data_IF_190217028580
#
_entry.id   IF_190217028580
#
_cell.length_a   1.000
_cell.length_b   1.000
_cell.length_c   1.000
_cell.angle_alpha   90.00
_cell.angle_beta   90.00
_cell.angle_gamma   90.00
#
_symmetry.space_group_name_H-M   'P 1'
#
loop_
_entity.id
_entity.type
_entity.pdbx_description
1 polymer ?
#
# COMPACT_ATOMS: atom_id res chain seq x y z
N UNK A 1 3.87 29.58 -24.55
CA UNK A 1 3.05 28.46 -24.29
C UNK A 1 2.98 28.37 -25.54
N UNK A 2 3.23 26.72 -26.29
CA UNK A 2 2.67 26.08 -27.35
C UNK A 2 1.47 26.09 -27.59
N UNK A 3 0.26 25.42 -28.54
CA UNK A 3 -0.82 24.10 -28.39
C UNK A 3 -0.66 22.89 -27.95
N UNK A 4 1.23 22.79 -27.91
CA UNK A 4 1.25 21.72 -27.74
C UNK A 4 1.76 21.06 -26.28
N UNK A 5 2.51 22.42 -25.76
CA UNK A 5 3.52 22.37 -24.59
C UNK A 5 2.85 23.19 -23.30
N UNK A 6 2.13 22.49 -22.29
CA UNK A 6 1.87 22.92 -21.23
C UNK A 6 2.87 22.99 -19.87
N UNK A 7 3.23 23.91 -19.38
CA UNK A 7 4.02 23.78 -18.14
C UNK A 7 2.98 24.19 -16.65
N UNK A 8 3.27 23.50 -15.38
CA UNK A 8 2.74 23.69 -14.73
C UNK A 8 3.69 24.04 -13.32
N UNK A 9 3.40 24.72 -12.57
CA UNK A 9 4.32 24.82 -11.29
C UNK A 9 3.29 25.47 -9.83
N UNK A 10 3.62 24.92 -9.09
CA UNK A 10 3.07 25.55 -7.80
C UNK A 10 3.49 25.33 -6.79
N UNK A 11 2.97 25.63 -5.43
CA UNK A 11 3.93 25.12 -4.26
C UNK A 11 2.99 25.40 -3.22
N UNK A 12 2.87 25.16 -1.96
CA UNK A 12 2.30 24.50 -0.79
C UNK A 12 2.63 24.83 0.70
N UNK A 13 2.81 25.96 1.06
CA UNK A 13 3.04 26.15 2.85
C UNK A 13 2.32 24.94 3.68
N UNK A 14 2.78 24.49 4.45
CA UNK A 14 2.56 23.80 5.41
C UNK A 14 2.77 24.30 6.95
N UNK A 15 2.10 24.74 8.01
CA UNK A 15 2.05 24.57 9.40
C UNK A 15 1.42 24.10 9.85
N UNK A 16 1.63 23.07 11.04
CA UNK A 16 1.02 22.23 11.97
C UNK A 16 1.07 22.43 13.49
N UNK A 17 0.14 22.44 14.46
CA UNK A 17 0.63 22.60 15.45
C UNK A 17 0.04 21.07 16.30
N UNK A 18 0.79 20.48 17.03
CA UNK A 18 0.22 19.10 17.66
C UNK A 18 0.45 19.43 19.17
N UNK A 19 -0.98 19.61 20.08
CA UNK A 19 -1.17 19.54 21.27
C UNK A 19 -1.51 18.44 21.72
N UNK A 20 -0.98 17.64 22.45
CA UNK A 20 -1.19 16.28 22.81
C UNK A 20 -1.51 16.69 24.76
N UNK A 21 -2.32 16.00 25.32
CA UNK A 21 -2.32 16.34 26.92
C UNK A 21 -3.02 15.12 27.19
N UNK A 22 -2.10 14.34 28.87
CA UNK A 22 -2.62 13.19 29.56
C UNK A 22 -3.62 13.69 30.24
N UNK A 23 -4.87 12.79 30.31
CA UNK A 23 -5.78 13.84 31.26
C UNK A 23 -6.00 12.78 32.14
N UNK A 24 -5.05 11.37 32.69
CA UNK A 24 -5.22 11.07 33.64
C UNK A 24 -4.23 11.32 34.47
N UNK A 25 -2.68 11.90 33.91
CA UNK A 25 -1.77 12.01 34.75
C UNK A 25 -0.83 10.83 34.91
N UNK A 26 -1.41 9.63 34.06
CA UNK A 26 -0.60 8.29 34.80
C UNK A 26 1.01 8.53 33.40
N UNK A 27 0.84 9.01 32.62
CA UNK A 27 1.69 9.33 31.39
C UNK A 27 2.21 11.01 31.06
N UNK A 28 2.88 11.46 32.13
CA UNK A 28 2.63 13.10 31.24
C UNK A 28 3.82 12.97 30.51
N UNK A 29 4.74 12.29 30.12
CA UNK A 29 5.20 12.57 29.11
C UNK A 29 4.53 12.41 27.67
N UNK A 30 3.36 12.07 27.51
CA UNK A 30 2.36 12.17 26.40
C UNK A 30 1.45 13.37 26.63
N UNK A 31 2.13 14.60 27.37
CA UNK A 31 1.84 15.96 27.65
C UNK A 31 2.45 16.82 26.47
N UNK A 32 2.50 17.06 25.07
CA UNK A 32 3.79 17.51 24.37
C UNK A 32 2.67 18.56 23.83
N UNK A 33 3.39 19.04 22.65
CA UNK A 33 3.32 20.22 21.86
C UNK A 33 4.44 20.46 20.92
N UNK A 34 4.11 19.85 19.99
CA UNK A 34 4.63 19.81 18.15
C UNK A 34 4.33 20.96 17.33
N UNK A 35 5.45 21.62 16.88
CA UNK A 35 4.92 22.20 15.65
C UNK A 35 5.98 22.18 14.33
N UNK A 36 5.50 21.52 13.25
CA UNK A 36 6.03 21.55 12.04
C UNK A 36 5.96 22.81 10.97
N UNK A 37 6.79 23.14 10.24
CA UNK A 37 6.67 23.65 9.18
C UNK A 37 7.48 23.24 7.87
N UNK A 38 6.21 23.41 6.62
CA UNK A 38 7.47 23.03 5.14
C UNK A 38 6.84 23.71 4.28
N UNK A 39 7.88 24.48 3.15
CA UNK A 39 7.69 24.96 1.68
C UNK A 39 7.38 23.17 1.27
N UNK A 40 6.41 23.06 0.06
CA UNK A 40 6.28 22.11 -1.16
C UNK A 40 6.35 22.78 -2.08
N UNK A 41 7.17 22.88 -2.72
CA UNK A 41 7.22 22.96 -4.51
C UNK A 41 6.36 21.92 -5.31
N UNK A 42 5.81 22.01 -6.24
CA UNK A 42 5.41 21.13 -7.71
C UNK A 42 5.83 21.88 -8.89
N UNK A 43 6.41 20.98 -9.78
CA UNK A 43 6.62 21.50 -11.01
C UNK A 43 6.31 20.33 -12.25
N UNK A 44 5.34 20.55 -13.49
CA UNK A 44 5.24 19.57 -14.36
C UNK A 44 5.44 20.27 -15.65
N UNK A 45 5.28 19.36 -16.67
CA UNK A 45 4.91 19.50 -17.71
C UNK A 45 4.43 18.78 -18.97
N UNK A 46 3.29 19.24 -19.76
CA UNK A 46 2.57 18.06 -20.48
C UNK A 46 3.03 18.33 -21.86
N UNK A 47 3.19 16.79 -22.67
CA UNK A 47 3.50 17.62 -24.70
C UNK A 47 2.54 16.59 -25.43
N UNK A 48 1.57 17.30 -25.91
CA UNK A 48 1.44 16.53 -27.13
C UNK A 48 1.59 15.97 -28.10
N UNK A 49 1.99 14.95 -28.03
CA UNK A 49 3.40 14.00 -28.94
C UNK A 49 2.04 13.81 -30.44
N UNK A 50 1.11 13.11 -30.02
CA UNK A 50 -0.10 13.38 -31.19
C UNK A 50 -1.28 13.87 -30.77
N UNK A 51 -1.39 15.24 -31.13
CA UNK A 51 -2.93 15.62 -30.66
C UNK A 51 -3.63 14.78 -30.63
N UNK A 52 -4.68 14.54 -29.38
CA UNK A 52 -5.43 13.60 -28.91
C UNK A 52 -5.97 12.48 -29.00
N UNK A 53 -4.51 11.73 -29.44
CA UNK A 53 -3.60 10.22 -28.80
C UNK A 53 -2.62 9.99 -28.17
N UNK A 54 -1.57 10.88 -27.91
CA UNK A 54 -1.08 10.92 -27.20
C UNK A 54 -0.29 12.11 -26.22
N UNK A 55 0.14 12.07 -25.18
CA UNK A 55 0.84 13.10 -24.52
C UNK A 55 1.88 12.15 -23.90
N UNK A 56 2.88 12.79 -23.46
CA UNK A 56 3.98 12.59 -22.69
C UNK A 56 3.70 13.87 -21.58
N UNK A 57 4.23 13.49 -20.59
CA UNK A 57 4.37 14.25 -19.22
C UNK A 57 5.16 13.80 -18.44
N UNK A 58 5.68 14.95 -17.55
CA UNK A 58 7.08 14.47 -16.28
C UNK A 58 6.53 15.71 -15.32
N UNK A 59 7.32 15.25 -14.06
CA UNK A 59 6.88 15.74 -12.97
C UNK A 59 7.84 16.02 -11.98
N UNK A 60 8.14 16.88 -11.10
CA UNK A 60 8.91 16.82 -9.64
C UNK A 60 7.64 17.73 -8.72
N UNK A 61 7.86 17.04 -7.62
CA UNK A 61 6.61 17.30 -6.54
C UNK A 61 7.56 16.77 -5.35
N UNK A 62 7.57 17.88 -3.91
CA UNK A 62 7.76 17.41 -2.63
C UNK A 62 6.37 17.19 -1.68
N UNK A 63 6.51 16.62 -0.76
CA UNK A 63 5.23 16.12 -0.12
C UNK A 63 6.01 16.31 1.34
N UNK A 64 5.66 16.45 2.11
CA UNK A 64 5.34 16.28 3.73
C UNK A 64 3.97 15.95 4.45
N UNK A 65 4.73 14.84 5.47
CA UNK A 65 3.84 13.95 6.34
C UNK A 65 3.90 14.21 7.97
N UNK A 66 3.41 14.91 8.65
CA UNK A 66 3.66 15.13 9.69
C UNK A 66 3.36 14.00 10.69
N UNK A 67 3.79 13.36 11.74
CA UNK A 67 3.41 12.31 12.50
C UNK A 67 2.10 12.08 13.43
N UNK A 68 1.31 11.07 12.93
CA UNK A 68 -0.05 11.45 13.87
C UNK A 68 0.18 11.34 15.28
N UNK A 69 -0.62 11.92 16.24
CA UNK A 69 -0.64 11.82 16.96
C UNK A 69 -0.42 10.56 18.17
N UNK A 70 -0.52 9.46 17.21
CA UNK A 70 -0.31 7.94 17.53
C UNK A 70 1.05 7.46 17.57
N UNK A 71 1.67 8.18 16.04
CA UNK A 71 3.22 7.89 16.35
C UNK A 71 3.77 8.94 17.05
N UNK A 72 3.56 10.09 17.24
CA UNK A 72 4.47 10.43 18.57
C UNK A 72 4.15 10.11 19.90
N UNK A 73 3.00 9.93 20.12
CA UNK A 73 3.14 8.88 21.95
C UNK A 73 3.04 7.28 20.65
N UNK A 74 4.10 6.48 20.64
CA UNK A 74 4.16 5.86 20.59
C UNK A 74 5.55 5.30 20.47
N UNK A 75 6.64 6.31 20.13
CA UNK A 75 8.10 6.11 19.78
C UNK A 75 9.04 5.61 20.38
N UNK A 76 8.36 5.25 21.83
CA UNK A 76 9.27 4.54 23.09
C UNK A 76 9.69 3.15 23.08
N UNK A 77 10.90 2.69 22.12
CA UNK A 77 11.20 1.15 22.59
C UNK A 77 11.21 0.64 24.05
N UNK A 78 10.81 1.42 25.18
CA UNK A 78 10.80 1.00 26.11
C UNK A 78 9.48 0.95 26.90
N UNK A 79 8.97 1.60 26.39
CA UNK A 79 7.17 1.92 26.27
C UNK A 79 7.09 1.54 25.34
N UNK A 80 6.33 0.41 24.97
CA UNK A 80 5.87 0.24 23.48
C UNK A 80 4.47 0.11 23.48
N UNK A 81 3.67 0.35 22.41
CA UNK A 81 2.51 0.40 22.45
C UNK A 81 1.53 -0.71 21.95
N UNK A 82 0.46 -1.06 22.38
CA UNK A 82 -0.82 -2.24 22.39
C UNK A 82 -1.62 -1.10 20.67
N UNK A 83 -0.77 -1.88 19.80
CA UNK A 83 -1.98 -1.08 18.47
C UNK A 83 -3.16 -1.35 18.59
N UNK A 84 -4.02 -0.13 17.91
CA UNK A 84 -5.58 -0.19 18.64
C UNK A 84 -6.20 0.52 19.42
N UNK A 85 -5.14 0.75 20.97
CA UNK A 85 -5.64 0.70 22.03
C UNK A 85 -4.75 2.00 22.82
N UNK A 86 -3.58 2.15 23.45
CA UNK A 86 -3.13 2.86 23.80
C UNK A 86 -1.71 3.78 23.14
N UNK A 87 -1.73 5.00 23.70
CA UNK A 87 -0.64 5.73 23.42
C UNK A 87 0.40 5.46 24.32
N UNK A 88 1.53 5.86 24.27
CA UNK A 88 3.10 5.88 25.26
C UNK A 88 4.20 6.62 24.38
N UNK A 89 4.46 7.39 25.40
CA UNK A 89 5.26 8.77 24.65
C UNK A 89 7.12 8.06 24.55
N UNK A 90 7.59 9.02 23.78
CA UNK A 90 8.95 9.67 23.46
C UNK A 90 10.08 8.76 22.44
N UNK A 91 10.76 8.68 21.64
CA UNK A 91 11.44 10.06 21.04
C UNK A 91 10.39 10.99 20.22
N UNK A 92 10.51 12.39 19.69
CA UNK A 92 10.21 12.86 18.98
C UNK A 92 10.44 12.80 17.08
N UNK A 93 9.05 12.58 16.49
CA UNK A 93 9.12 11.94 15.69
C UNK A 93 9.45 13.39 14.49
N UNK A 94 10.26 13.26 13.53
CA UNK A 94 10.64 14.12 12.21
C UNK A 94 9.70 13.87 11.07
N UNK A 95 9.19 14.69 10.94
CA UNK A 95 8.13 14.94 9.48
C UNK A 95 9.18 14.38 8.40
N UNK A 96 8.39 13.60 7.50
CA UNK A 96 8.62 12.50 6.53
C UNK A 96 8.58 13.51 5.29
N UNK A 97 9.86 13.61 4.47
CA UNK A 97 9.51 14.73 3.43
C UNK A 97 9.61 13.71 2.07
N UNK A 98 9.15 13.59 0.93
CA UNK A 98 9.30 12.73 0.06
C UNK A 98 9.28 13.41 -1.08
N UNK A 99 10.33 12.95 -2.30
CA UNK A 99 10.43 13.87 -3.54
C UNK A 99 9.98 13.06 -4.55
N UNK A 100 8.76 13.28 -5.51
CA UNK A 100 8.78 12.44 -6.03
C UNK A 100 9.43 12.59 -7.58
N UNK A 101 9.81 11.88 -8.05
CA UNK A 101 9.85 12.08 -9.75
C UNK A 101 9.19 11.15 -10.38
N UNK A 102 8.31 11.96 -11.30
CA UNK A 102 7.27 10.86 -12.62
C UNK A 102 7.79 11.36 -13.67
N UNK A 103 8.02 10.20 -15.12
CA UNK A 103 7.62 10.80 -16.24
C UNK A 103 6.55 9.59 -17.03
N UNK A 104 5.90 9.54 -17.77
CA UNK A 104 4.89 9.31 -18.67
C UNK A 104 4.42 9.08 -19.33
N UNK A 105 3.35 8.34 -20.52
CA UNK A 105 3.06 8.28 -21.52
C UNK A 105 1.21 8.15 -20.98
N UNK A 106 0.32 9.08 -21.64
CA UNK A 106 -0.57 8.77 -21.65
C UNK A 106 -1.68 8.97 -23.21
N UNK A 107 -2.45 8.60 -23.06
CA UNK A 107 -3.17 8.51 -24.35
C UNK A 107 -4.72 7.94 -24.39
N UNK A 108 -5.54 8.12 -25.49
CA UNK A 108 -6.84 7.20 -26.27
C UNK A 108 -6.56 7.33 -27.15
N UNK A 109 -7.23 5.56 -27.51
CA UNK A 109 -7.60 5.19 -28.73
C UNK A 109 -9.18 5.03 -29.04
N UNK A 110 -9.93 5.62 -30.45
CA UNK A 110 -10.81 5.13 -31.27
C UNK A 110 -10.87 4.59 -32.50
N UNK A 111 -10.99 3.28 -32.01
CA UNK A 111 -11.18 1.89 -33.04
C UNK A 111 -12.23 1.26 -32.97
N UNK A 112 -12.55 0.94 -33.82
CA UNK A 112 -13.80 -0.09 -34.09
C UNK A 112 -15.05 0.18 -33.43
N UNK A 113 -15.25 1.41 -33.50
CA UNK A 113 -16.51 1.59 -32.48
C UNK A 113 -16.52 1.80 -31.23
N UNK A 114 -15.01 1.64 -30.73
CA UNK A 114 -14.96 1.52 -28.90
C UNK A 114 -13.68 2.74 -28.41
N UNK A 115 -13.44 2.96 -27.53
CA UNK A 115 -12.93 3.61 -27.12
C UNK A 115 -12.03 3.43 -25.89
N UNK A 116 -10.61 3.36 -26.32
CA UNK A 116 -9.66 2.98 -25.37
C UNK A 116 -9.05 4.14 -24.62
N UNK A 117 -8.15 3.94 -23.23
CA UNK A 117 -7.60 4.78 -22.54
C UNK A 117 -6.13 3.93 -22.10
N UNK A 118 -5.28 4.43 -22.53
CA UNK A 118 -3.74 3.82 -21.96
C UNK A 118 -2.83 4.73 -20.84
N UNK A 119 -2.20 4.29 -19.97
CA UNK A 119 -1.13 4.84 -19.46
C UNK A 119 0.36 4.12 -19.18
N UNK A 120 0.99 4.58 -19.14
CA UNK A 120 2.92 4.22 -18.77
C UNK A 120 3.61 5.20 -17.95
N UNK A 121 3.73 4.85 -16.53
CA UNK A 121 4.18 5.96 -16.27
C UNK A 121 5.38 5.55 -15.25
N UNK A 122 6.75 6.27 -14.96
CA UNK A 122 7.85 5.46 -14.63
C UNK A 122 7.57 6.70 -12.98
N UNK A 123 8.10 6.57 -12.37
CA UNK A 123 8.18 6.94 -10.92
C UNK A 123 9.27 6.55 -10.22
N UNK A 124 9.56 7.47 -9.29
CA UNK A 124 10.80 7.45 -8.14
C UNK A 124 10.27 8.24 -7.06
N UNK A 125 10.47 7.71 -5.96
CA UNK A 125 10.10 8.32 -4.59
C UNK A 125 11.35 8.50 -3.69
N UNK A 126 12.12 9.33 -3.20
CA UNK A 126 13.11 9.44 -2.37
C UNK A 126 11.98 9.75 -0.91
N UNK A 127 12.23 8.95 -0.05
CA UNK A 127 11.70 9.97 1.49
C UNK A 127 12.89 9.60 2.29
N UNK A 128 13.03 11.22 2.96
CA UNK A 128 13.82 11.39 4.31
C UNK A 128 12.91 10.94 5.27
N UNK A 129 13.27 10.79 6.78
CA UNK A 129 13.32 10.56 7.94
C UNK A 129 11.76 10.18 7.79
N UNK A 130 11.87 8.69 7.15
CA UNK A 130 10.43 8.08 7.03
C UNK A 130 10.20 7.28 8.35
N UNK A 131 8.54 7.31 8.40
CA UNK A 131 8.48 6.66 10.00
C UNK A 131 8.12 5.30 9.62
N UNK A 132 8.34 4.33 10.16
CA UNK A 132 7.99 2.95 9.78
C UNK A 132 7.66 2.23 11.52
N UNK A 133 6.77 1.66 11.12
CA UNK A 133 6.99 0.44 12.62
C UNK A 133 7.48 -0.50 12.44
N UNK A 134 8.65 -0.88 14.00
CA UNK A 134 9.02 -1.97 13.94
C UNK A 134 8.07 -2.58 15.15
N UNK A 135 8.61 -4.22 14.92
CA UNK A 135 7.97 -5.02 16.08
C UNK A 135 8.68 -4.52 17.36
N UNK A 136 7.97 -4.65 18.78
CA UNK A 136 9.11 -4.87 19.81
C UNK A 136 9.11 -6.02 20.89
N UNK A 137 9.77 -6.37 21.88
CA UNK A 137 10.21 -6.86 22.18
C UNK A 137 8.72 -8.08 23.21
N UNK A 138 8.29 -6.76 23.52
CA UNK A 138 6.58 -7.39 23.89
C UNK A 138 5.51 -7.90 22.90
N UNK A 139 5.37 -8.31 22.97
CA UNK A 139 4.36 -9.57 21.88
C UNK A 139 2.94 -8.78 22.18
N UNK A 140 2.50 -8.42 20.37
CA UNK A 140 1.06 -7.75 20.28
C UNK A 140 1.74 -5.90 20.42
N UNK A 141 2.80 -5.62 20.67
CA UNK A 141 2.95 -4.31 20.69
C UNK A 141 4.01 -3.46 19.41
N UNK A 142 4.09 -2.42 18.87
CA UNK A 142 4.64 -1.91 18.20
C UNK A 142 5.55 -0.54 18.89
N UNK A 143 6.43 0.22 17.76
CA UNK A 143 7.08 0.95 17.67
C UNK A 143 7.19 2.10 16.59
N UNK A 144 6.89 2.94 16.76
CA UNK A 144 7.30 4.04 15.50
C UNK A 144 8.64 4.58 15.50
N UNK A 145 9.04 4.92 14.77
CA UNK A 145 10.69 5.48 14.68
C UNK A 145 11.33 5.69 13.03
N UNK A 146 12.17 7.06 12.54
CA UNK A 146 12.28 7.62 11.73
C UNK A 146 13.18 6.85 11.22
N UNK A 147 13.02 6.21 10.21
CA UNK A 147 14.49 6.08 9.57
C UNK A 147 15.52 6.35 8.37
N UNK A 148 16.49 7.11 8.43
CA UNK A 148 17.43 7.94 7.48
C UNK A 148 16.70 8.15 5.99
N UNK A 149 16.40 6.90 5.41
CA UNK A 149 16.01 7.16 4.63
C UNK A 149 15.23 5.61 3.43
N UNK A 150 14.13 5.46 2.71
CA UNK A 150 14.05 5.07 1.86
C UNK A 150 13.50 5.48 0.48
N UNK A 151 13.48 4.30 -0.45
CA UNK A 151 12.91 4.59 -1.87
C UNK A 151 11.97 3.70 -2.87
N UNK A 152 11.04 4.34 -3.20
CA UNK A 152 10.00 3.62 -3.49
C UNK A 152 10.02 3.93 -4.89
N UNK A 153 10.43 2.97 -5.88
CA UNK A 153 10.27 3.35 -7.20
C UNK A 153 9.83 2.63 -8.36
N UNK A 154 9.22 2.54 -9.73
CA UNK A 154 8.48 1.62 -10.20
C UNK A 154 7.98 2.18 -11.53
N UNK A 155 7.24 1.39 -12.34
CA UNK A 155 6.61 1.35 -13.21
C UNK A 155 4.92 1.27 -12.64
N UNK A 156 3.90 2.01 -13.28
CA UNK A 156 2.21 1.74 -13.37
C UNK A 156 2.18 1.65 -14.99
N UNK A 157 1.29 0.38 -15.42
CA UNK A 157 0.93 0.20 -16.88
C UNK A 157 -0.76 -0.17 -16.45
N UNK A 158 -1.31 0.90 -17.88
CA UNK A 158 -2.90 0.46 -17.71
C UNK A 158 -3.38 0.72 -18.90
N UNK A 159 -4.20 -0.06 -19.60
CA UNK A 159 -5.08 -0.36 -20.78
C UNK A 159 -6.24 -0.60 -20.03
N UNK A 160 -7.61 0.50 -20.52
CA UNK A 160 -9.00 -0.22 -20.81
C UNK A 160 -9.46 0.15 -22.54
N UNK A 161 -10.50 -0.87 -22.96
CA UNK A 161 -10.99 -0.60 -24.08
C UNK A 161 -12.89 -0.46 -23.58
N UNK A 162 -12.95 -0.04 -24.11
CA UNK A 162 -14.94 0.00 -23.97
C UNK A 162 -15.45 0.27 -25.50
N UNK A 163 -16.48 -0.86 -25.37
CA UNK A 163 -17.64 -0.66 -26.67
C UNK A 163 -18.77 -0.61 -26.25
N UNK A 164 -20.06 -0.86 -26.56
CA UNK A 164 -21.32 -0.47 -26.44
C UNK A 164 -21.86 -1.83 -25.42
N UNK A 165 -20.65 -3.45 -25.82
CA UNK A 165 -21.08 -4.77 -25.72
C UNK A 165 -20.08 -5.03 -24.45
N UNK A 166 -18.77 -4.46 -24.28
CA UNK A 166 -17.50 -5.24 -23.85
C UNK A 166 -16.69 -3.99 -22.84
N UNK A 167 -15.92 -4.55 -22.22
CA UNK A 167 -14.99 -3.22 -21.22
C UNK A 167 -14.33 -4.15 -21.19
N UNK A 168 -13.31 -4.44 -21.94
CA UNK A 168 -11.58 -4.98 -21.53
C UNK A 168 -10.80 -4.08 -20.42
N UNK A 169 -10.27 -4.70 -19.55
CA UNK A 169 -9.01 -3.79 -19.01
C UNK A 169 -7.93 -4.71 -18.26
N UNK A 170 -6.69 -4.13 -18.36
CA UNK A 170 -5.61 -4.53 -17.53
C UNK A 170 -4.64 -3.78 -16.85
N UNK A 171 -3.86 -3.74 -16.28
CA UNK A 171 -3.39 -2.62 -15.07
C UNK A 171 -1.98 -3.73 -14.50
N UNK A 172 -1.02 -2.93 -14.36
CA UNK A 172 0.33 -3.90 -13.84
C UNK A 172 0.74 -2.71 -13.22
N UNK A 173 1.25 -3.26 -12.19
CA UNK A 173 2.46 -2.07 -11.01
C UNK A 173 3.30 -3.16 -11.18
N UNK A 174 4.97 -1.83 -11.05
CA UNK A 174 5.70 -2.67 -10.59
C UNK A 174 6.46 -1.64 -9.62
N UNK A 175 6.93 -1.85 -8.10
CA UNK A 175 7.36 -1.71 -6.87
C UNK A 175 8.97 -2.04 -6.86
N UNK A 176 9.65 -1.64 -6.32
CA UNK A 176 10.98 -1.60 -5.88
C UNK A 176 11.30 -0.80 -4.96
N UNK A 177 10.69 -1.28 -3.61
CA UNK A 177 10.72 -0.43 -2.32
C UNK A 177 11.77 -0.80 -1.77
N UNK A 178 12.43 -0.32 -1.32
CA UNK A 178 14.00 0.04 -0.60
C UNK A 178 14.53 0.61 0.29
N UNK A 179 15.29 0.13 1.58
CA UNK A 179 16.03 1.01 2.41
C UNK A 179 17.17 1.87 1.64
N UNK A 180 17.53 2.39 1.82
CA UNK A 180 18.41 3.77 1.87
C UNK A 180 20.25 4.03 3.03
N UNK A 181 19.44 2.91 3.54
CA UNK A 181 20.40 2.77 5.26
C UNK A 181 20.99 1.61 5.53
N UNK A 182 21.83 1.57 6.23
CA UNK A 182 22.60 0.29 7.07
C UNK A 182 22.67 0.92 8.71
N UNK A 183 21.40 -0.40 9.05
CA UNK A 183 20.98 -0.32 10.57
C UNK A 183 20.50 -1.39 11.26
N UNK A 184 20.33 -1.31 12.33
CA UNK A 184 19.40 -2.33 13.03
C UNK A 184 17.83 -2.11 13.25
N UNK A 185 17.00 -2.95 12.81
CA UNK A 185 15.61 -2.91 12.81
C UNK A 185 15.68 -3.85 14.49
N UNK A 186 14.60 -3.57 15.17
CA UNK A 186 13.43 -4.45 16.41
C UNK A 186 13.18 -5.18 15.16
N UNK A 187 13.08 -6.78 15.49
CA UNK A 187 12.48 -7.80 14.80
C UNK A 187 12.73 -8.77 15.53
N UNK A 188 12.25 -9.17 17.30
CA UNK A 188 12.47 -9.89 17.95
C UNK A 188 11.87 -11.34 17.56
N UNK A 189 10.65 -11.46 16.87
CA UNK A 189 10.48 -12.79 16.53
C UNK A 189 11.10 -13.19 15.10
N UNK A 190 12.30 -12.69 14.40
CA UNK A 190 12.45 -12.88 13.62
C UNK A 190 13.52 -13.61 13.36
N UNK A 191 13.78 -15.08 13.13
CA UNK A 191 14.75 -16.48 13.35
C UNK A 191 16.04 -15.89 12.99
N UNK A 192 16.34 -14.75 12.53
CA UNK A 192 17.10 -14.07 11.61
C UNK A 192 17.92 -13.08 12.66
N UNK A 193 17.08 -12.77 14.02
CA UNK A 193 17.43 -11.50 14.54
C UNK A 193 18.32 -11.93 15.84
N UNK A 194 19.44 -10.85 16.28
CA UNK A 194 20.31 -11.32 16.99
C UNK A 194 19.97 -11.39 18.49
N UNK A 195 20.66 -11.28 19.51
CA UNK A 195 20.18 -11.42 20.85
C UNK A 195 19.68 -10.61 21.72
N UNK A 196 19.93 -9.47 20.63
CA UNK A 196 18.69 -8.08 21.47
C UNK A 196 17.40 -8.18 20.65
N UNK A 197 17.39 -9.23 19.61
CA UNK A 197 16.00 -9.21 18.91
C UNK A 197 16.21 -8.66 17.69
N UNK A 198 16.59 -7.74 16.70
CA UNK A 198 17.36 -7.19 16.29
C UNK A 198 17.73 -7.95 14.50
N UNK A 199 17.32 -7.00 13.57
CA UNK A 199 17.95 -7.41 11.91
C UNK A 199 18.68 -6.22 11.77
N UNK A 200 19.61 -6.63 11.00
CA UNK A 200 20.78 -5.35 10.19
C UNK A 200 20.27 -5.32 8.88
N UNK A 201 19.59 -3.85 8.74
CA UNK A 201 19.26 -3.69 7.22
C UNK A 201 20.05 -3.19 6.61
N UNK A 202 20.66 -3.10 5.31
CA UNK A 202 21.68 -2.36 4.48
C UNK A 202 21.07 -2.21 3.01
N UNK A 203 21.45 -1.15 2.21
CA UNK A 203 20.74 -0.14 1.12
C UNK A 203 20.24 -1.49 0.17
N UNK A 204 19.20 -1.56 -0.27
CA UNK A 204 18.57 -2.53 -1.27
C UNK A 204 18.14 -3.25 -0.89
N UNK A 205 17.99 -3.70 0.53
CA UNK A 205 17.21 -4.12 1.25
C UNK A 205 15.42 -3.91 1.24
N UNK A 206 15.11 -5.08 0.67
CA UNK A 206 13.46 -4.39 0.28
C UNK A 206 12.48 -4.08 1.70
N UNK A 207 11.97 -3.20 1.58
CA UNK A 207 10.87 -3.13 2.69
C UNK A 207 9.81 -4.33 2.50
N UNK A 208 9.60 -4.86 3.77
CA UNK A 208 8.74 -6.07 3.63
C UNK A 208 7.24 -5.52 3.41
N UNK A 209 6.35 -6.76 3.29
CA UNK A 209 4.71 -6.37 2.74
C UNK A 209 4.56 -5.43 1.53
N UNK A 210 5.36 -5.63 1.14
CA UNK A 210 5.54 -4.76 -0.60
C UNK A 210 5.73 -5.70 -1.46
N UNK A 211 4.44 -6.37 -2.22
CA UNK A 211 4.93 -6.74 -3.48
C UNK A 211 5.50 -6.34 -4.81
N UNK A 212 6.40 -6.82 -5.41
CA UNK A 212 6.93 -6.07 -6.24
C UNK A 212 5.92 -5.60 -8.10
N UNK A 213 5.16 -7.11 -7.76
CA UNK A 213 4.59 -7.07 -9.01
C UNK A 213 3.21 -7.19 -9.01
N UNK A 214 1.93 -6.29 -9.29
CA UNK A 214 0.49 -6.88 -9.39
C UNK A 214 0.33 -6.24 -10.30
N UNK A 215 -0.56 -7.31 -10.75
CA UNK A 215 -1.40 -7.52 -12.04
C UNK A 215 -2.77 -7.69 -11.62
N UNK A 216 -3.63 -6.76 -12.45
CA UNK A 216 -4.96 -6.76 -12.43
C UNK A 216 -5.65 -6.72 -14.02
N UNK A 217 -6.56 -7.93 -14.66
CA UNK A 217 -7.08 -7.80 -15.26
C UNK A 217 -8.63 -8.23 -15.59
N UNK A 218 -9.52 -7.81 -16.23
CA UNK A 218 -10.87 -8.41 -16.29
C UNK A 218 -11.55 -8.08 -17.99
N UNK A 219 -12.72 -8.34 -17.78
CA UNK A 219 -13.46 -8.02 -18.92
C UNK A 219 -15.09 -8.27 -18.58
N UNK A 220 -15.99 -7.03 -18.92
CA UNK A 220 -17.42 -7.34 -18.98
C UNK A 220 -17.83 -7.59 -20.08
N UNK A 221 -19.02 -7.80 -19.93
CA UNK A 221 -19.70 -7.99 -20.97
C UNK A 221 -21.56 -8.01 -20.92
N UNK A 222 -22.30 -7.43 -21.85
CA UNK A 222 -23.14 -7.08 -21.74
C UNK A 222 -23.81 -7.95 -22.82
N UNK A 223 -24.51 -9.19 -22.27
CA UNK A 223 -25.04 -9.51 -23.79
C UNK A 223 -26.31 -9.72 -23.80
N UNK A 224 -27.08 -8.30 -22.80
CA UNK A 224 -28.50 -7.95 -23.37
C UNK A 224 -27.72 -6.43 -22.34
N UNK A 225 -29.08 -5.43 -23.19
CA UNK A 225 -29.18 -4.26 -22.31
C UNK A 225 -29.66 -4.30 -20.66
N UNK A 226 -30.24 -5.12 -20.14
CA UNK A 226 -30.11 -5.37 -18.90
C UNK A 226 -29.32 -6.76 -17.96
N UNK A 227 -28.83 -7.52 -18.68
CA UNK A 227 -27.67 -8.58 -18.57
C UNK A 227 -26.23 -8.01 -18.76
N UNK A 228 -25.67 -8.07 -17.66
CA UNK A 228 -24.08 -7.83 -17.69
C UNK A 228 -23.79 -8.89 -16.66
N UNK A 229 -22.31 -9.77 -17.38
CA UNK A 229 -21.54 -10.72 -16.58
C UNK A 229 -19.80 -10.40 -17.03
N UNK A 230 -19.39 -10.24 -15.72
CA UNK A 230 -17.71 -10.17 -16.00
C UNK A 230 -16.99 -11.22 -14.86
N UNK A 231 -15.43 -10.95 -15.79
CA UNK A 231 -14.17 -11.44 -14.57
C UNK A 231 -13.40 -10.94 -14.73
N UNK A 232 -12.80 -10.64 -13.35
CA UNK A 232 -11.38 -10.41 -13.41
C UNK A 232 -10.31 -11.64 -12.40
N UNK A 233 -9.14 -11.10 -12.92
CA UNK A 233 -7.89 -12.25 -12.44
C UNK A 233 -6.96 -10.97 -11.38
N UNK A 234 -6.61 -11.22 -10.46
CA UNK A 234 -5.47 -10.31 -9.43
C UNK A 234 -4.29 -11.64 -9.68
N UNK A 235 -2.86 -11.14 -9.78
CA UNK A 235 -1.85 -11.71 -9.58
C UNK A 235 -1.11 -11.04 -8.47
N UNK A 236 -0.48 -11.40 -7.44
CA UNK A 236 0.21 -10.57 -6.80
C UNK A 236 1.77 -11.43 -6.30
N UNK A 237 2.79 -11.08 -6.71
CA UNK A 237 3.90 -11.40 -6.61
C UNK A 237 4.15 -11.81 -5.19
N UNK A 238 5.59 -13.20 -4.99
CA UNK A 238 5.89 -12.89 -3.73
C UNK A 238 6.87 -11.64 -3.03
N UNK A 239 6.59 -11.89 -1.33
CA UNK A 239 6.93 -10.47 -0.98
C UNK A 239 7.48 -11.29 0.62
N UNK A 240 8.39 -10.26 1.01
CA UNK A 240 9.04 -10.33 2.16
C UNK A 240 7.79 -10.45 3.44
N UNK A 241 7.97 -11.46 4.53
CA UNK A 241 7.26 -10.92 5.94
C UNK A 241 7.67 -9.74 6.71
N UNK A 242 6.49 -8.88 6.25
CA UNK A 242 6.65 -8.28 7.75
C UNK A 242 7.60 -8.30 9.16
N UNK A 243 8.74 -7.50 9.50
CA UNK A 243 9.41 -7.64 10.15
C UNK A 243 10.84 -8.78 9.94
N UNK A 244 10.48 -8.80 8.41
CA UNK A 244 12.36 -9.40 7.09
C UNK A 244 12.46 -8.75 7.10
N UNK A 245 13.01 -7.03 7.33
CA UNK A 245 13.93 -5.85 6.88
C UNK A 245 14.78 -6.34 6.32
N UNK A 246 15.88 -7.61 6.82
CA UNK A 246 17.09 -7.84 6.37
C UNK A 246 16.99 -8.49 5.40
N UNK A 247 15.50 -9.14 4.81
CA UNK A 247 15.36 -10.24 3.20
C UNK A 247 16.00 -11.52 3.39
N UNK A 248 16.08 -12.00 4.88
CA UNK A 248 16.86 -13.21 5.26
C UNK A 248 16.18 -14.75 5.05
N UNK A 249 14.73 -14.21 5.13
CA UNK A 249 13.99 -15.43 5.54
C UNK A 249 13.18 -16.19 3.95
N UNK A 250 12.63 -17.13 3.71
CA UNK A 250 11.84 -17.34 1.95
C UNK A 250 10.54 -16.59 2.59
N UNK A 251 10.69 -15.86 1.03
CA UNK A 251 9.66 -15.24 1.19
C UNK A 251 8.17 -15.58 0.95
N UNK A 252 6.88 -15.14 1.22
CA UNK A 252 5.72 -15.24 1.05
C UNK A 252 5.48 -15.58 -0.18
N UNK A 253 4.40 -16.54 -0.55
CA UNK A 253 4.64 -17.30 -2.01
C UNK A 253 3.62 -16.15 -2.27
N UNK A 254 3.41 -16.07 -3.84
CA UNK A 254 2.72 -15.15 -4.98
C UNK A 254 1.58 -16.04 -4.82
N UNK A 255 0.75 -15.21 -5.22
CA UNK A 255 -0.85 -15.95 -5.74
C UNK A 255 -1.42 -15.14 -6.89
N UNK A 256 -3.10 -15.57 -7.26
CA UNK A 256 -3.63 -15.30 -8.16
C UNK A 256 -5.05 -15.78 -7.41
N UNK A 257 -5.94 -14.82 -7.67
CA UNK A 257 -7.38 -15.16 -7.43
C UNK A 257 -8.23 -14.46 -9.01
N UNK A 258 -9.35 -15.16 -9.20
CA UNK A 258 -10.33 -15.31 -10.04
C UNK A 258 -11.52 -14.56 -9.64
N UNK A 259 -12.36 -13.96 -9.81
CA UNK A 259 -13.73 -13.57 -9.52
C UNK A 259 -14.67 -13.47 -11.01
N UNK A 260 -15.88 -13.18 -10.31
CA UNK A 260 -16.79 -13.51 -11.58
C UNK A 260 -18.25 -12.25 -11.08
N UNK A 261 -18.99 -11.20 -11.59
CA UNK A 261 -19.68 -10.76 -11.24
C UNK A 261 -20.57 -10.88 -12.18
N UNK A 262 -21.90 -10.25 -11.55
CA UNK A 262 -22.61 -9.94 -12.77
C UNK A 262 -24.11 -9.32 -11.75
N UNK A 263 -24.83 -8.89 -13.32
CA UNK A 263 -26.07 -7.79 -12.65
C UNK A 263 -27.21 -7.95 -13.99
N UNK A 264 -28.21 -8.14 -13.50
CA UNK A 264 -29.71 -8.37 -13.88
C UNK A 264 -30.30 -7.29 -13.87
N UNK A 265 -31.03 -6.10 -15.01
CA UNK A 265 -31.76 -5.29 -14.71
C UNK A 265 -33.14 -5.72 -14.86
N UNK A 266 -34.31 -5.67 -13.59
CA UNK A 266 -35.56 -6.40 -13.48
C UNK A 266 -36.42 -5.46 -14.07
N UNK A 267 -36.61 -4.35 -13.56
CA UNK A 267 -37.09 -3.03 -13.99
C UNK A 267 -36.37 -1.47 -14.14
N UNK A 268 -36.66 -0.51 -14.57
CA UNK A 268 -35.96 0.51 -14.53
C UNK A 268 -35.19 1.32 -13.41
N UNK A 269 -35.71 0.66 -12.28
CA UNK A 269 -35.61 1.13 -10.60
C UNK A 269 -35.14 0.12 -9.91
N UNK A 270 -34.87 -1.20 -10.27
CA UNK A 270 -34.71 -2.45 -9.85
C UNK A 270 -34.04 -3.40 -10.22
N UNK A 271 -32.66 -3.73 -9.54
CA UNK A 271 -31.46 -4.41 -10.22
C UNK A 271 -31.64 -5.69 -9.43
N UNK A 272 -31.31 -6.87 -9.95
CA UNK A 272 -30.09 -7.68 -8.81
C UNK A 272 -29.00 -8.07 -9.33
N UNK A 273 -27.87 -8.17 -8.29
CA UNK A 273 -26.11 -8.31 -8.90
C UNK A 273 -26.06 -9.27 -7.80
N UNK A 274 -24.88 -10.07 -8.09
CA UNK A 274 -24.28 -10.68 -7.25
C UNK A 274 -22.87 -11.07 -7.60
N UNK A 275 -21.42 -11.52 -7.14
CA UNK A 275 -20.54 -11.57 -7.15
C UNK A 275 -20.23 -12.79 -6.21
N UNK A 276 -19.10 -13.62 -7.33
CA UNK A 276 -17.96 -14.56 -6.79
C UNK A 276 -16.78 -14.56 -6.43
N UNK A 277 -16.50 -14.21 -5.19
CA UNK A 277 -14.98 -14.38 -4.89
C UNK A 277 -14.34 -15.43 -4.97
N UNK A 278 -12.85 -15.40 -5.18
CA UNK A 278 -12.04 -16.49 -5.18
C UNK A 278 -13.00 -17.83 -5.71
N UNK A 279 -12.88 -17.75 -7.60
CA UNK A 279 -14.20 -18.62 -7.90
C UNK A 279 -13.31 -19.85 -7.72
N UNK A 280 -12.48 -20.50 -7.79
CA UNK A 280 -11.83 -21.63 -7.76
C UNK A 280 -11.39 -22.42 -6.14
N UNK A 281 -11.93 -21.43 -5.32
CA UNK A 281 -11.34 -22.07 -3.92
C UNK A 281 -9.97 -21.91 -3.51
N UNK A 282 -9.36 -21.17 -4.07
CA UNK A 282 -7.83 -21.43 -3.97
C UNK A 282 -7.50 -20.73 -2.30
N UNK A 283 -6.42 -21.70 -2.11
CA UNK A 283 -5.83 -21.13 -0.79
C UNK A 283 -4.50 -20.33 -0.67
N UNK A 284 -4.42 -19.54 -0.02
CA UNK A 284 -3.28 -18.58 -0.17
C UNK A 284 -3.34 -17.60 1.00
N UNK A 285 -2.18 -17.11 1.34
CA UNK A 285 -2.19 -16.20 2.40
C UNK A 285 -2.10 -14.62 1.90
N UNK A 286 -2.64 -13.76 2.24
CA UNK A 286 -2.19 -12.30 2.08
C UNK A 286 -1.20 -11.72 2.69
N UNK A 287 -1.04 -11.67 3.93
CA UNK A 287 -0.33 -11.18 4.69
C UNK A 287 0.77 -11.98 5.60
N UNK A 288 1.73 -11.84 6.00
CA UNK A 288 2.64 -12.45 6.84
C UNK A 288 3.48 -11.78 7.52
N UNK A 289 3.37 -12.32 8.90
CA UNK A 289 4.62 -11.74 10.05
C UNK A 289 5.38 -12.54 10.68
N UNK A 290 6.00 -12.27 12.04
CA UNK A 290 6.61 -13.15 13.30
C UNK A 290 5.86 -13.40 14.20
N UNK A 291 6.11 -14.71 14.47
CA UNK A 291 5.28 -14.88 16.35
C UNK A 291 6.15 -15.62 16.98
N UNK A 292 7.03 -15.26 18.39
CA UNK A 292 7.70 -16.42 19.42
C UNK A 292 6.79 -17.82 19.24
N UNK A 293 7.14 -18.68 18.64
CA UNK A 293 6.81 -20.03 19.06
C UNK A 293 7.08 -20.65 19.97
N UNK A 294 7.64 -20.24 20.97
CA UNK A 294 8.00 -20.68 22.52
C UNK A 294 7.57 -19.47 23.42
N UNK A 295 6.48 -18.46 22.97
CA UNK A 295 6.27 -17.79 24.11
C UNK A 295 5.16 -18.42 25.35
N UNK A 296 4.76 -17.56 25.92
CA UNK A 296 3.74 -18.47 27.33
C UNK A 296 2.33 -18.43 26.75
N UNK A 297 2.11 -17.20 25.65
CA UNK A 297 0.52 -17.91 24.62
C UNK A 297 0.58 -19.04 23.63
N UNK A 298 2.11 -19.42 22.80
CA UNK A 298 2.21 -20.32 22.16
C UNK A 298 2.08 -21.66 23.13
N UNK A 299 2.89 -21.51 24.14
CA UNK A 299 2.30 -22.94 25.28
C UNK A 299 1.16 -22.75 25.75
N UNK A 300 0.20 -22.40 25.44
CA UNK A 300 -1.10 -22.57 25.72
C UNK A 300 -1.74 -23.27 24.42
N UNK A 301 -1.22 -23.26 23.41
CA UNK A 301 -1.50 -24.23 22.02
C UNK A 301 -0.96 -25.90 22.27
N UNK A 302 -2.07 -26.31 22.49
CA UNK A 302 -1.62 -27.98 22.51
C UNK A 302 -0.77 -28.42 21.75
N UNK A 303 -0.23 -27.90 20.41
CA UNK A 303 0.47 -28.34 19.81
C UNK A 303 1.94 -27.41 19.75
N UNK A 304 3.16 -27.84 19.80
CA UNK A 304 4.29 -27.57 19.97
C UNK A 304 4.86 -27.03 18.87
N UNK A 305 4.39 -25.59 18.80
CA UNK A 305 5.22 -24.61 17.35
C UNK A 305 6.63 -24.57 17.33
N UNK A 306 7.42 -24.43 16.05
CA UNK A 306 8.54 -24.37 15.64
C UNK A 306 8.79 -23.31 14.65
N UNK A 307 7.86 -23.16 13.75
CA UNK A 307 7.75 -21.90 13.11
C UNK A 307 7.56 -20.64 13.08
N UNK A 308 8.19 -20.08 13.15
CA UNK A 308 8.31 -18.48 13.44
C UNK A 308 7.10 -17.91 12.87
N UNK A 309 7.01 -18.16 11.68
CA UNK A 309 6.10 -17.80 10.37
C UNK A 309 4.72 -17.73 11.02
N UNK A 310 4.12 -16.39 11.10
CA UNK A 310 2.24 -16.49 10.87
C UNK A 310 2.12 -15.84 9.75
N UNK A 311 1.04 -16.54 9.18
CA UNK A 311 -0.06 -16.01 7.99
C UNK A 311 -1.68 -15.56 8.36
N UNK A 312 -1.81 -14.62 7.60
CA UNK A 312 -3.24 -14.39 7.42
C UNK A 312 -4.11 -15.28 6.21
N UNK A 313 -4.49 -16.00 6.14
CA UNK A 313 -5.19 -16.54 5.30
C UNK A 313 -6.46 -15.75 4.67
N UNK A 314 -6.32 -16.25 3.10
CA UNK A 314 -7.37 -15.50 2.29
C UNK A 314 -8.39 -16.09 2.44
N UNK A 315 -9.51 -15.28 2.17
CA UNK A 315 -11.28 -15.38 2.18
C UNK A 315 -11.15 -16.56 1.34
N UNK A 316 -11.81 -17.77 1.86
CA UNK A 316 -12.20 -19.19 0.73
C UNK A 316 -13.26 -18.26 -0.07
N UNK A 317 -13.73 -19.27 -0.99
CA UNK A 317 -15.08 -19.13 -1.80
C UNK A 317 -16.18 -18.29 -1.24
N UNK A 318 -16.12 -17.38 -1.97
CA UNK A 318 -17.61 -16.93 -1.08
C UNK A 318 -18.36 -16.03 -2.03
N UNK A 319 -20.04 -16.41 -1.97
CA UNK A 319 -21.04 -16.07 -2.75
C UNK A 319 -21.38 -15.01 -2.69
N UNK A 320 -22.40 -13.78 -3.04
CA UNK A 320 -22.86 -12.83 -2.37
C UNK A 320 -24.17 -12.49 -3.51
N UNK A 321 -24.90 -12.01 -2.93
CA UNK A 321 -26.79 -11.65 -3.80
C UNK A 321 -26.91 -10.25 -3.38
N UNK A 322 -27.20 -9.79 -4.00
CA UNK A 322 -28.03 -8.04 -3.33
C UNK A 322 -29.11 -7.79 -4.43
N UNK A 323 -29.74 -6.89 -4.07
CA UNK A 323 -31.03 -5.56 -4.65
C UNK A 323 -30.33 -4.37 -4.73
N UNK A 324 -30.48 -4.00 -5.43
CA UNK A 324 -30.34 -2.39 -5.67
C UNK A 324 -31.62 -1.77 -6.41
N UNK A 325 -32.10 -0.79 -5.28
CA UNK A 325 -33.55 -0.04 -6.04
C UNK A 325 -32.74 1.51 -6.02
N UNK A 326 -33.47 2.06 -7.27
CA UNK A 326 -32.86 3.64 -7.30
C UNK A 326 -34.82 4.22 -6.47
N UNK A 327 -34.87 4.95 -5.69
CA UNK A 327 -36.42 5.70 -6.17
C UNK A 327 -36.50 7.14 -6.41
#
# INVERSE_FOLDING_TARGET
>A
MTNRLSLTAGGRYNLAAIDMADLFGTSPDLSASYTYARFNPVTGLTYKILPELMSFYAGYSEANRIPTPLELGCSNPQKPCLLEGFLVSDPPLQQVVSRTREAGLRGNINIAGGRGDWKLGLFRIDSQNDIIQVASALQGRGVFQNVPATRREGLEAGAQYQTGQYLVYANYAFIDATYQFSGALASPNNPFADANGNIFVTPGNQIPGIPQHQVKGGVDYWFTPQLKLGTDVIWVSSQWFVGDDANQNPKLSDYWVANLHGSYQLTKELQIYGFINNLFNRKFATFGTFFDPQSTVAVAIPNVLFDHRTVTPAQPLSIYVGLRAKL
#
